data_IF_241221254771
#
_entry.id   IF_241221254771
#
_cell.length_a   1.000
_cell.length_b   1.000
_cell.length_c   1.000
_cell.angle_alpha   90.00
_cell.angle_beta   90.00
_cell.angle_gamma   90.00
#
_symmetry.space_group_name_H-M   'P 1'
#
loop_
_entity.id
_entity.type
_entity.pdbx_description
1 polymer ?
2 non-polymer ?
3 water ?
#
# COMPACT_ATOMS: atom_id res chain seq x y z
N UNK A 3 9.96 16.46 9.68
CA UNK A 3 9.98 16.92 8.30
C UNK A 3 10.81 18.19 8.15
N UNK A 4 11.75 18.40 9.08
CA UNK A 4 12.67 19.51 8.95
C UNK A 4 13.68 19.30 7.83
N UNK A 5 13.82 18.08 7.32
CA UNK A 5 14.76 17.77 6.26
C UNK A 5 14.22 18.09 4.87
N UNK A 6 12.99 18.58 4.77
CA UNK A 6 12.33 18.75 3.48
C UNK A 6 12.68 20.10 2.91
N UNK A 7 13.31 20.10 1.73
CA UNK A 7 13.67 21.34 1.04
C UNK A 7 12.46 21.93 0.33
N UNK A 8 11.67 21.09 -0.33
CA UNK A 8 10.48 21.52 -1.05
C UNK A 8 9.56 20.32 -1.21
N UNK A 9 8.27 20.60 -1.36
CA UNK A 9 7.25 19.59 -1.58
C UNK A 9 6.41 20.01 -2.78
N UNK A 10 6.39 19.18 -3.81
CA UNK A 10 5.73 19.49 -5.08
C UNK A 10 4.43 18.72 -5.20
N UNK A 11 3.39 19.39 -5.68
CA UNK A 11 2.09 18.76 -5.90
C UNK A 11 2.04 18.20 -7.31
N UNK A 12 1.82 16.89 -7.43
CA UNK A 12 1.82 16.21 -8.72
C UNK A 12 0.70 15.18 -8.71
N UNK A 13 0.27 14.79 -9.92
CA UNK A 13 -0.87 13.89 -10.04
C UNK A 13 -0.63 12.58 -9.31
N UNK A 14 0.59 12.03 -9.42
CA UNK A 14 0.87 10.75 -8.77
C UNK A 14 0.74 10.86 -7.26
N UNK A 15 1.14 12.00 -6.70
CA UNK A 15 1.22 12.20 -5.28
C UNK A 15 2.28 13.23 -4.98
N UNK A 16 2.32 13.74 -3.75
CA UNK A 16 3.33 14.74 -3.40
C UNK A 16 4.74 14.18 -3.59
N UNK A 17 5.64 15.03 -4.06
CA UNK A 17 7.06 14.70 -4.18
C UNK A 17 7.81 15.57 -3.17
N UNK A 18 8.44 14.92 -2.21
CA UNK A 18 9.19 15.61 -1.16
C UNK A 18 10.69 15.49 -1.43
N UNK A 19 11.38 16.63 -1.40
CA UNK A 19 12.83 16.68 -1.53
C UNK A 19 13.43 16.69 -0.13
N UNK A 20 14.12 15.62 0.24
CA UNK A 20 14.50 15.37 1.62
C UNK A 20 16.00 15.24 1.76
N UNK A 21 16.55 15.97 2.74
CA UNK A 21 17.98 15.90 3.05
C UNK A 21 18.15 14.74 4.02
N UNK A 22 18.49 13.57 3.49
CA UNK A 22 18.74 12.42 4.33
C UNK A 22 19.31 11.28 3.51
N UNK A 23 19.96 10.35 4.21
CA UNK A 23 20.42 9.11 3.59
C UNK A 23 19.24 8.27 3.15
N UNK A 24 19.36 7.68 1.97
CA UNK A 24 18.33 6.75 1.46
C UNK A 24 18.14 5.59 2.42
N UNK A 25 19.17 5.23 3.17
CA UNK A 25 19.09 4.11 4.11
C UNK A 25 18.46 4.50 5.45
N UNK A 26 18.08 5.76 5.63
CA UNK A 26 17.41 6.27 6.82
C UNK A 26 15.94 6.45 6.47
N UNK A 27 15.11 5.41 6.60
CA UNK A 27 13.75 5.46 6.01
C UNK A 27 12.99 6.68 6.47
N UNK A 28 12.40 7.45 5.54
CA UNK A 28 11.46 8.50 5.96
C UNK A 28 10.28 7.89 6.67
N UNK A 29 9.70 8.62 7.63
CA UNK A 29 8.54 8.09 8.37
C UNK A 29 7.43 7.69 7.40
N UNK A 30 6.98 6.46 7.52
CA UNK A 30 5.90 5.97 6.71
C UNK A 30 6.31 5.37 5.38
N UNK A 31 7.59 5.41 5.03
CA UNK A 31 8.11 4.74 3.84
C UNK A 31 8.67 3.38 4.26
N UNK A 32 7.97 2.31 3.88
CA UNK A 32 8.45 0.95 4.07
C UNK A 32 9.07 0.35 2.83
N UNK A 33 9.15 1.11 1.75
CA UNK A 33 9.61 0.64 0.45
C UNK A 33 10.64 1.63 -0.07
N UNK A 34 11.73 1.11 -0.62
CA UNK A 34 12.82 1.94 -1.11
C UNK A 34 13.09 1.62 -2.57
N UNK A 35 13.62 2.59 -3.29
CA UNK A 35 14.04 2.43 -4.67
C UNK A 35 15.54 2.24 -4.73
N UNK A 36 15.98 1.23 -5.48
CA UNK A 36 17.38 1.06 -5.83
C UNK A 36 17.63 1.68 -7.20
N UNK A 37 18.66 2.51 -7.30
CA UNK A 37 19.13 3.00 -8.60
C UNK A 37 19.97 1.87 -9.18
N UNK A 38 19.34 1.00 -9.96
CA UNK A 38 19.94 -0.28 -10.35
C UNK A 38 20.51 -0.23 -11.77
N UNK A 39 21.26 -1.28 -12.11
CA UNK A 39 21.69 -1.55 -13.47
C UNK A 39 20.87 -2.68 -14.05
N UNK A 40 20.94 -2.83 -15.37
CA UNK A 40 20.10 -3.80 -16.07
C UNK A 40 20.31 -5.21 -15.55
N UNK A 41 21.54 -5.54 -15.17
CA UNK A 41 21.83 -6.85 -14.63
C UNK A 41 21.46 -7.06 -13.19
N UNK A 42 21.00 -6.00 -12.53
CA UNK A 42 20.55 -6.06 -11.13
C UNK A 42 21.68 -6.50 -10.21
N UNK A 43 22.90 -6.08 -10.53
CA UNK A 43 24.07 -6.43 -9.73
C UNK A 43 24.41 -5.31 -8.76
N UNK A 44 24.98 -5.69 -7.62
CA UNK A 44 25.44 -4.70 -6.65
C UNK A 44 26.49 -3.80 -7.29
N UNK A 45 26.36 -2.49 -7.06
CA UNK A 45 27.29 -1.51 -7.56
C UNK A 45 27.81 -0.64 -6.43
N UNK A 46 28.17 0.58 -6.79
CA UNK A 46 28.58 1.57 -5.80
C UNK A 46 27.35 2.38 -5.39
N UNK A 47 27.56 3.52 -4.73
CA UNK A 47 26.47 4.45 -4.49
C UNK A 47 25.28 3.82 -3.81
N UNK A 48 24.09 4.24 -4.23
CA UNK A 48 22.85 3.83 -3.55
C UNK A 48 22.72 2.32 -3.61
N UNK A 49 22.93 1.73 -4.80
CA UNK A 49 22.88 0.28 -4.93
C UNK A 49 23.82 -0.39 -3.95
N UNK A 50 25.05 0.12 -3.83
CA UNK A 50 25.98 -0.43 -2.87
C UNK A 50 25.42 -0.39 -1.46
N UNK A 51 24.81 0.72 -1.08
CA UNK A 51 24.30 0.86 0.28
C UNK A 51 23.15 -0.10 0.54
N UNK A 52 22.29 -0.33 -0.44
CA UNK A 52 21.17 -1.26 -0.24
C UNK A 52 21.68 -2.69 -0.12
N UNK A 53 22.54 -3.11 -1.05
CA UNK A 53 23.09 -4.46 -0.99
C UNK A 53 23.97 -4.62 0.25
N UNK A 54 24.68 -3.57 0.64
CA UNK A 54 25.53 -3.64 1.82
C UNK A 54 24.75 -4.05 3.06
N UNK A 55 23.46 -3.73 3.09
CA UNK A 55 22.64 -3.94 4.28
C UNK A 55 21.67 -5.11 4.12
N UNK A 56 21.86 -5.96 3.12
CA UNK A 56 20.91 -7.00 2.80
C UNK A 56 21.56 -8.39 2.80
N UNK A 57 20.73 -9.42 2.88
CA UNK A 57 21.18 -10.80 2.87
C UNK A 57 21.57 -11.22 1.46
N UNK A 58 22.21 -12.37 1.29
CA UNK A 58 22.53 -12.87 -0.05
C UNK A 58 21.31 -13.18 -0.88
N UNK A 59 20.17 -13.44 -0.22
CA UNK A 59 18.94 -13.78 -0.95
C UNK A 59 18.51 -12.68 -1.90
N UNK A 60 18.97 -11.44 -1.67
CA UNK A 60 18.62 -10.37 -2.58
C UNK A 60 19.31 -10.55 -3.93
N UNK A 61 20.62 -10.84 -3.91
CA UNK A 61 21.31 -11.16 -5.15
C UNK A 61 20.68 -12.38 -5.83
N UNK A 62 20.24 -13.35 -5.03
CA UNK A 62 19.58 -14.53 -5.59
C UNK A 62 18.28 -14.14 -6.30
N UNK A 63 17.45 -13.31 -5.66
CA UNK A 63 16.23 -12.85 -6.31
C UNK A 63 16.55 -12.09 -7.59
N UNK A 64 17.61 -11.26 -7.56
CA UNK A 64 17.96 -10.50 -8.75
C UNK A 64 18.46 -11.41 -9.87
N UNK A 65 19.22 -12.46 -9.52
CA UNK A 65 19.63 -13.43 -10.53
C UNK A 65 18.42 -14.00 -11.26
N UNK A 66 17.35 -14.28 -10.51
CA UNK A 66 16.14 -14.84 -11.10
C UNK A 66 15.43 -13.83 -11.99
N UNK A 67 15.54 -12.53 -11.67
CA UNK A 67 14.77 -11.50 -12.33
C UNK A 67 15.52 -10.80 -13.45
N UNK A 68 16.85 -10.81 -13.43
CA UNK A 68 17.62 -10.06 -14.42
C UNK A 68 17.39 -10.63 -15.81
N UNK A 69 17.47 -9.78 -16.86
CA UNK A 69 17.73 -8.33 -16.80
C UNK A 69 16.47 -7.49 -16.59
N UNK A 70 16.63 -6.31 -15.98
CA UNK A 70 15.59 -5.30 -15.93
C UNK A 70 15.89 -4.23 -16.97
N UNK A 71 15.13 -4.16 -18.06
CA UNK A 71 15.48 -3.19 -19.12
C UNK A 71 15.52 -1.77 -18.59
N UNK A 72 16.43 -0.98 -19.16
CA UNK A 72 16.49 0.44 -18.89
C UNK A 72 15.11 1.07 -19.07
N UNK A 73 14.73 1.91 -18.11
CA UNK A 73 13.42 2.51 -18.10
C UNK A 73 12.37 1.73 -17.35
N UNK A 74 12.65 0.48 -16.98
CA UNK A 74 11.70 -0.37 -16.27
C UNK A 74 12.10 -0.49 -14.81
N UNK A 75 11.23 -1.14 -14.04
CA UNK A 75 11.47 -1.38 -12.63
C UNK A 75 10.90 -2.75 -12.26
N UNK A 76 11.52 -3.37 -11.25
CA UNK A 76 11.08 -4.66 -10.75
C UNK A 76 11.31 -4.68 -9.24
N UNK A 77 10.43 -5.38 -8.53
CA UNK A 77 10.43 -5.40 -7.08
C UNK A 77 11.02 -6.70 -6.54
N UNK A 78 11.63 -6.60 -5.37
CA UNK A 78 12.06 -7.75 -4.59
C UNK A 78 11.78 -7.45 -3.13
N UNK A 79 11.73 -8.48 -2.28
CA UNK A 79 11.78 -8.23 -0.83
C UNK A 79 13.04 -7.48 -0.45
N UNK A 80 13.00 -6.83 0.71
CA UNK A 80 14.11 -6.01 1.16
C UNK A 80 15.24 -6.76 1.82
N UNK A 81 14.96 -7.95 2.36
CA UNK A 81 15.98 -8.82 2.96
C UNK A 81 16.82 -8.06 3.97
N UNK A 82 16.15 -7.38 4.89
CA UNK A 82 16.81 -6.80 6.05
C UNK A 82 17.55 -5.51 5.81
N UNK A 83 17.43 -4.91 4.62
CA UNK A 83 18.10 -3.65 4.34
C UNK A 83 17.47 -2.46 5.05
N UNK A 84 16.43 -2.67 5.85
CA UNK A 84 15.72 -1.60 6.52
C UNK A 84 14.36 -1.28 5.93
N UNK A 85 14.02 -1.89 4.80
CA UNK A 85 12.76 -1.70 4.12
C UNK A 85 12.16 -3.07 3.83
N UNK A 86 10.83 -3.13 3.76
CA UNK A 86 10.19 -4.41 3.46
C UNK A 86 10.42 -4.85 2.02
N UNK A 87 10.55 -3.91 1.10
CA UNK A 87 10.71 -4.24 -0.31
C UNK A 87 11.63 -3.23 -0.98
N UNK A 88 12.25 -3.66 -2.07
CA UNK A 88 13.10 -2.81 -2.90
C UNK A 88 12.51 -2.78 -4.31
N UNK A 89 12.35 -1.57 -4.86
CA UNK A 89 12.00 -1.38 -6.25
C UNK A 89 13.29 -1.07 -7.02
N UNK A 90 13.77 -2.04 -7.79
CA UNK A 90 14.96 -1.83 -8.62
C UNK A 90 14.55 -1.16 -9.91
N UNK A 91 14.94 0.10 -10.09
CA UNK A 91 14.62 0.88 -11.27
C UNK A 91 15.91 1.26 -11.99
N UNK A 92 15.91 1.15 -13.32
CA UNK A 92 17.11 1.29 -14.12
C UNK A 92 17.02 2.58 -14.93
N UNK A 93 17.82 3.56 -14.52
CA UNK A 93 17.97 4.80 -15.28
C UNK A 93 18.90 4.56 -16.47
N UNK A 94 18.72 5.33 -17.54
CA UNK A 94 19.72 5.30 -18.62
C UNK A 94 20.98 6.02 -18.21
N UNK A 95 22.11 5.62 -18.79
CA UNK A 95 23.29 6.46 -18.77
C UNK A 95 23.00 7.72 -19.58
N UNK A 96 23.51 8.85 -19.13
CA UNK A 96 23.25 10.10 -19.84
C UNK A 96 23.95 10.07 -21.20
N UNK A 97 23.24 10.29 -22.30
CA UNK A 97 23.92 10.34 -23.62
C UNK A 97 24.88 11.52 -23.69
N UNK A 98 26.08 11.26 -24.20
CA UNK A 98 27.15 12.26 -24.12
C UNK A 98 26.99 13.37 -25.15
N UNK A 99 26.34 13.11 -26.28
CA UNK A 99 26.09 14.14 -27.28
C UNK A 99 24.83 13.77 -28.06
N UNK A 100 23.78 14.61 -28.05
CA UNK A 100 22.50 14.20 -28.66
C UNK A 100 22.64 13.77 -30.11
N UNK A 101 21.60 13.26 -30.76
CA UNK A 101 20.23 13.31 -30.28
C UNK A 101 19.85 12.27 -29.24
N UNK A 102 20.74 11.32 -28.99
CA UNK A 102 20.45 10.33 -27.95
C UNK A 102 20.05 10.98 -26.64
N UNK A 103 20.42 12.25 -26.42
CA UNK A 103 20.10 12.92 -25.16
C UNK A 103 18.59 13.02 -24.95
N UNK A 104 17.89 13.62 -25.91
CA UNK A 104 16.44 13.71 -25.79
C UNK A 104 15.82 12.32 -25.65
N UNK A 105 16.39 11.32 -26.34
CA UNK A 105 15.91 9.96 -26.14
C UNK A 105 16.14 9.51 -24.71
N UNK A 106 17.28 9.90 -24.12
CA UNK A 106 17.60 9.46 -22.78
C UNK A 106 16.83 10.18 -21.70
N UNK A 107 16.43 11.43 -21.95
CA UNK A 107 15.56 12.13 -21.01
C UNK A 107 14.22 11.42 -20.90
N UNK A 108 13.69 10.96 -22.02
CA UNK A 108 12.43 10.21 -21.99
C UNK A 108 12.58 8.91 -21.20
N UNK A 109 13.73 8.26 -21.32
CA UNK A 109 13.95 7.00 -20.63
C UNK A 109 14.15 7.22 -19.13
N UNK A 110 14.77 8.33 -18.74
CA UNK A 110 14.88 8.68 -17.33
C UNK A 110 13.50 8.96 -16.73
N UNK A 111 12.67 9.73 -17.44
CA UNK A 111 11.30 9.94 -16.98
C UNK A 111 10.55 8.62 -16.90
N UNK A 112 10.79 7.72 -17.86
CA UNK A 112 10.11 6.44 -17.87
C UNK A 112 10.45 5.61 -16.63
N UNK A 113 11.72 5.63 -16.22
CA UNK A 113 12.11 4.90 -15.02
C UNK A 113 11.27 5.35 -13.82
N UNK A 114 11.11 6.66 -13.66
CA UNK A 114 10.29 7.18 -12.58
C UNK A 114 8.83 6.79 -12.75
N UNK A 115 8.31 6.86 -13.98
CA UNK A 115 6.95 6.41 -14.22
C UNK A 115 6.79 4.93 -13.86
N UNK A 116 7.81 4.13 -14.16
CA UNK A 116 7.74 2.70 -13.86
C UNK A 116 7.71 2.45 -12.37
N UNK A 117 8.45 3.25 -11.60
CA UNK A 117 8.39 3.13 -10.14
C UNK A 117 6.97 3.39 -9.65
N UNK A 118 6.35 4.47 -10.14
CA UNK A 118 5.03 4.85 -9.64
C UNK A 118 4.00 3.80 -9.98
N UNK A 119 3.98 3.34 -11.24
CA UNK A 119 3.01 2.33 -11.64
C UNK A 119 3.19 1.04 -10.83
N UNK A 120 4.43 0.65 -10.59
CA UNK A 120 4.69 -0.55 -9.80
C UNK A 120 4.17 -0.37 -8.37
N UNK A 121 4.56 0.72 -7.72
CA UNK A 121 4.10 0.98 -6.35
C UNK A 121 2.58 1.02 -6.29
N UNK A 122 1.94 1.66 -7.27
CA UNK A 122 0.48 1.72 -7.28
C UNK A 122 -0.12 0.33 -7.36
N UNK A 123 0.46 -0.55 -8.18
CA UNK A 123 -0.06 -1.90 -8.35
C UNK A 123 0.07 -2.71 -7.06
N UNK A 124 1.08 -2.43 -6.25
CA UNK A 124 1.26 -3.08 -4.97
C UNK A 124 0.57 -2.33 -3.83
N UNK A 125 -0.09 -1.21 -4.14
CA UNK A 125 -0.73 -0.36 -3.14
C UNK A 125 0.26 0.06 -2.06
N UNK A 126 1.47 0.43 -2.50
CA UNK A 126 2.43 1.12 -1.65
C UNK A 126 2.21 2.62 -1.79
N UNK A 127 1.89 3.28 -0.68
CA UNK A 127 1.48 4.68 -0.72
C UNK A 127 2.65 5.66 -0.69
N UNK A 128 3.78 5.25 -0.14
CA UNK A 128 4.96 6.09 -0.01
C UNK A 128 6.19 5.28 -0.36
N UNK A 129 7.13 5.91 -1.06
CA UNK A 129 8.35 5.25 -1.52
C UNK A 129 9.52 6.21 -1.31
N UNK A 130 10.59 5.71 -0.70
CA UNK A 130 11.83 6.44 -0.58
C UNK A 130 12.67 6.19 -1.83
N UNK A 131 13.17 7.26 -2.45
CA UNK A 131 13.77 7.21 -3.77
C UNK A 131 15.00 8.10 -3.87
N UNK A 132 16.07 7.60 -4.49
CA UNK A 132 17.23 8.45 -4.76
C UNK A 132 17.00 9.22 -6.05
N UNK A 133 17.94 10.11 -6.36
CA UNK A 133 17.92 10.81 -7.65
C UNK A 133 18.49 9.86 -8.70
N UNK A 134 17.59 9.10 -9.31
CA UNK A 134 17.97 8.13 -10.32
C UNK A 134 18.92 8.72 -11.36
N UNK A 135 20.03 8.03 -11.58
CA UNK A 135 20.97 8.38 -12.62
C UNK A 135 21.92 9.50 -12.30
N UNK A 136 21.83 10.09 -11.11
CA UNK A 136 22.62 11.26 -10.77
C UNK A 136 23.99 10.92 -10.19
N UNK A 137 24.34 9.64 -10.12
CA UNK A 137 25.65 9.23 -9.67
C UNK A 137 26.55 8.86 -10.83
N UNK A 138 26.96 7.59 -10.90
CA UNK A 138 27.87 7.19 -11.96
C UNK A 138 27.22 7.19 -13.34
N UNK A 139 25.89 7.24 -13.41
CA UNK A 139 25.21 7.27 -14.70
C UNK A 139 25.15 8.68 -15.31
N UNK A 140 25.67 9.69 -14.62
CA UNK A 140 26.11 10.91 -15.26
C UNK A 140 25.13 12.07 -15.28
N UNK A 141 23.88 11.86 -14.88
CA UNK A 141 22.94 12.97 -14.84
C UNK A 141 23.23 13.86 -13.64
N UNK A 142 22.80 15.12 -13.75
CA UNK A 142 22.86 16.02 -12.61
C UNK A 142 21.64 15.82 -11.73
N UNK A 143 21.73 16.32 -10.49
CA UNK A 143 20.58 16.25 -9.58
C UNK A 143 19.37 16.96 -10.17
N UNK A 144 19.60 18.10 -10.83
CA UNK A 144 18.48 18.85 -11.38
C UNK A 144 17.84 18.13 -12.56
N UNK A 145 18.65 17.49 -13.41
CA UNK A 145 18.09 16.68 -14.49
C UNK A 145 17.24 15.56 -13.94
N UNK A 146 17.70 14.90 -12.87
CA UNK A 146 16.97 13.77 -12.33
C UNK A 146 15.70 14.23 -11.63
N UNK A 147 15.77 15.34 -10.89
CA UNK A 147 14.57 15.89 -10.27
C UNK A 147 13.56 16.33 -11.32
N UNK A 148 14.02 17.06 -12.33
CA UNK A 148 13.13 17.46 -13.42
C UNK A 148 12.42 16.26 -14.02
N UNK A 149 13.14 15.15 -14.18
CA UNK A 149 12.52 13.94 -14.69
C UNK A 149 11.45 13.41 -13.74
N UNK A 150 11.78 13.37 -12.44
CA UNK A 150 10.81 12.87 -11.46
C UNK A 150 9.56 13.74 -11.42
N UNK A 151 9.74 15.06 -11.52
CA UNK A 151 8.62 15.99 -11.47
C UNK A 151 7.81 15.98 -12.77
N UNK A 152 8.38 15.46 -13.86
CA UNK A 152 7.64 15.24 -15.08
C UNK A 152 6.91 13.89 -15.05
N UNK A 153 7.62 12.85 -14.60
CA UNK A 153 7.03 11.51 -14.56
C UNK A 153 5.80 11.48 -13.66
N UNK A 154 5.81 12.22 -12.56
CA UNK A 154 4.70 12.18 -11.62
C UNK A 154 3.48 12.96 -12.10
N UNK A 155 3.54 13.57 -13.29
CA UNK A 155 2.37 14.20 -13.88
C UNK A 155 1.42 13.18 -14.48
N UNK A 156 1.92 11.98 -14.81
CA UNK A 156 1.07 10.91 -15.29
C UNK A 156 0.27 10.33 -14.12
N UNK A 157 -1.05 10.42 -14.22
CA UNK A 157 -1.90 9.99 -13.11
C UNK A 157 -1.88 8.47 -12.99
N UNK A 158 -1.56 7.92 -11.81
CA UNK A 158 -1.55 6.47 -11.64
C UNK A 158 -2.88 5.95 -11.14
N UNK A 159 -3.00 4.62 -11.10
CA UNK A 159 -4.22 4.00 -10.63
C UNK A 159 -4.45 4.28 -9.14
N UNK A 160 -3.37 4.43 -8.38
CA UNK A 160 -3.43 4.77 -6.95
C UNK A 160 -2.33 5.78 -6.67
N UNK A 161 -2.58 6.67 -5.71
CA UNK A 161 -1.61 7.70 -5.40
C UNK A 161 -0.34 7.10 -4.83
N UNK A 162 0.80 7.65 -5.24
CA UNK A 162 2.12 7.24 -4.77
C UNK A 162 2.91 8.51 -4.49
N UNK A 163 3.41 8.65 -3.26
CA UNK A 163 4.23 9.79 -2.86
C UNK A 163 5.70 9.39 -2.91
N UNK A 164 6.49 10.13 -3.68
CA UNK A 164 7.93 9.89 -3.75
C UNK A 164 8.65 10.80 -2.75
N UNK A 165 9.33 10.18 -1.79
CA UNK A 165 10.21 10.90 -0.87
C UNK A 165 11.62 10.79 -1.45
N UNK A 166 12.05 11.81 -2.19
CA UNK A 166 13.36 11.81 -2.82
C UNK A 166 14.40 12.21 -1.79
N UNK A 167 15.39 11.34 -1.57
CA UNK A 167 16.35 11.48 -0.49
C UNK A 167 17.75 11.65 -1.08
N UNK A 168 18.48 12.64 -0.58
CA UNK A 168 19.88 12.84 -0.92
C UNK A 168 20.49 13.46 0.32
N UNK A 169 21.64 12.96 0.79
CA UNK A 169 22.16 13.41 2.10
C UNK A 169 22.76 14.81 2.10
N UNK A 170 22.99 15.43 0.94
CA UNK A 170 23.68 16.71 0.87
C UNK A 170 22.67 17.83 0.62
N UNK A 171 22.54 18.72 1.61
CA UNK A 171 21.61 19.85 1.52
C UNK A 171 21.86 20.68 0.27
N UNK A 172 23.12 21.06 0.04
CA UNK A 172 23.42 21.99 -1.05
C UNK A 172 23.04 21.41 -2.40
N UNK A 173 23.18 20.09 -2.57
CA UNK A 173 22.80 19.47 -3.83
C UNK A 173 21.31 19.63 -4.10
N UNK A 174 20.50 19.49 -3.04
CA UNK A 174 19.05 19.56 -3.21
C UNK A 174 18.55 21.00 -3.35
N UNK A 175 19.07 21.92 -2.53
CA UNK A 175 18.67 23.31 -2.67
C UNK A 175 19.05 23.85 -4.04
N UNK A 176 20.26 23.53 -4.49
CA UNK A 176 20.70 23.91 -5.83
C UNK A 176 19.73 23.38 -6.89
N UNK A 177 19.43 22.08 -6.82
CA UNK A 177 18.51 21.49 -7.78
C UNK A 177 17.15 22.16 -7.74
N UNK A 178 16.69 22.54 -6.55
CA UNK A 178 15.37 23.15 -6.42
C UNK A 178 15.32 24.54 -7.06
N UNK A 179 16.48 25.17 -7.26
CA UNK A 179 16.52 26.44 -7.97
C UNK A 179 16.59 26.21 -9.48
N UNK A 180 17.36 25.21 -9.90
CA UNK A 180 17.58 24.99 -11.33
C UNK A 180 16.33 24.52 -12.03
N UNK A 181 15.47 23.77 -11.35
CA UNK A 181 14.24 23.24 -11.95
C UNK A 181 13.37 24.40 -12.43
N UNK A 182 12.98 25.33 -11.56
CA UNK A 182 12.19 26.49 -12.04
C UNK A 182 12.99 27.37 -12.99
N UNK A 183 14.31 27.46 -12.81
CA UNK A 183 15.12 28.33 -13.65
C UNK A 183 15.08 27.91 -15.10
N UNK A 184 15.03 26.59 -15.37
CA UNK A 184 14.93 26.13 -16.75
C UNK A 184 13.72 26.75 -17.44
N UNK A 185 12.61 26.86 -16.73
CA UNK A 185 11.37 27.41 -17.28
C UNK A 185 11.35 28.93 -17.26
N UNK A 186 12.23 29.56 -16.48
CA UNK A 186 12.38 31.01 -16.48
C UNK A 186 13.26 31.47 -17.62
N UNK B 2 -11.00 -30.53 13.78
CA UNK B 2 -10.48 -29.27 13.27
C UNK B 2 -11.62 -28.32 12.91
N UNK B 3 -11.33 -27.02 12.91
CA UNK B 3 -12.27 -26.01 12.43
C UNK B 3 -13.52 -25.93 13.29
N UNK B 4 -13.39 -26.24 14.58
CA UNK B 4 -14.56 -26.26 15.46
C UNK B 4 -15.18 -24.88 15.61
N UNK B 5 -14.39 -23.83 15.45
CA UNK B 5 -14.91 -22.47 15.61
C UNK B 5 -15.65 -21.97 14.38
N UNK B 6 -15.63 -22.73 13.28
CA UNK B 6 -16.23 -22.29 12.02
C UNK B 6 -17.72 -22.65 12.04
N UNK B 7 -18.56 -21.65 11.80
CA UNK B 7 -20.00 -21.85 11.71
C UNK B 7 -20.41 -22.29 10.31
N UNK B 8 -19.86 -21.64 9.29
CA UNK B 8 -20.17 -21.95 7.90
C UNK B 8 -19.01 -21.42 7.06
N UNK B 9 -18.78 -22.07 5.91
CA UNK B 9 -17.80 -21.63 4.94
C UNK B 9 -18.48 -21.50 3.60
N UNK B 10 -18.40 -20.32 3.00
CA UNK B 10 -19.06 -20.00 1.74
C UNK B 10 -18.04 -19.94 0.61
N UNK B 11 -18.36 -20.56 -0.52
CA UNK B 11 -17.50 -20.52 -1.70
C UNK B 11 -17.83 -19.28 -2.52
N UNK B 12 -16.82 -18.45 -2.78
CA UNK B 12 -17.01 -17.20 -3.51
C UNK B 12 -15.80 -16.95 -4.40
N UNK B 13 -16.01 -16.13 -5.43
CA UNK B 13 -14.96 -15.87 -6.41
C UNK B 13 -13.68 -15.38 -5.75
N UNK B 14 -13.80 -14.46 -4.79
CA UNK B 14 -12.61 -13.91 -4.15
C UNK B 14 -11.84 -15.00 -3.41
N UNK B 15 -12.56 -15.91 -2.76
CA UNK B 15 -11.98 -16.92 -1.93
C UNK B 15 -13.02 -17.37 -0.93
N UNK B 16 -12.76 -18.48 -0.24
CA UNK B 16 -13.73 -18.93 0.77
C UNK B 16 -13.92 -17.86 1.84
N UNK B 17 -15.17 -17.67 2.25
CA UNK B 17 -15.53 -16.81 3.37
C UNK B 17 -15.88 -17.70 4.54
N UNK B 18 -15.10 -17.61 5.62
CA UNK B 18 -15.30 -18.43 6.81
C UNK B 18 -15.92 -17.59 7.92
N UNK B 19 -17.03 -18.06 8.48
CA UNK B 19 -17.72 -17.42 9.58
C UNK B 19 -17.22 -18.08 10.86
N UNK B 20 -16.45 -17.34 11.65
CA UNK B 20 -15.66 -17.92 12.73
C UNK B 20 -16.01 -17.31 14.08
N UNK B 21 -16.15 -18.17 15.09
CA UNK B 21 -16.45 -17.74 16.45
C UNK B 21 -15.11 -17.53 17.16
N UNK B 22 -14.67 -16.28 17.19
CA UNK B 22 -13.39 -15.94 17.81
C UNK B 22 -13.27 -14.42 17.87
N UNK B 23 -12.44 -13.95 18.80
CA UNK B 23 -12.08 -12.54 18.85
C UNK B 23 -11.28 -12.15 17.62
N UNK B 24 -11.51 -10.93 17.12
CA UNK B 24 -10.73 -10.43 15.99
C UNK B 24 -9.25 -10.36 16.31
N UNK B 25 -8.89 -10.25 17.59
CA UNK B 25 -7.49 -10.23 17.99
C UNK B 25 -6.93 -11.63 18.28
N UNK B 26 -7.68 -12.67 17.94
CA UNK B 26 -7.25 -14.06 18.02
C UNK B 26 -7.03 -14.56 16.59
N UNK B 27 -5.88 -14.28 15.99
CA UNK B 27 -5.71 -14.54 14.54
C UNK B 27 -6.00 -15.98 14.18
N UNK B 28 -6.86 -16.21 13.18
CA UNK B 28 -7.00 -17.58 12.67
C UNK B 28 -5.65 -18.10 12.20
N UNK B 29 -5.44 -19.41 12.25
CA UNK B 29 -4.13 -19.95 11.87
C UNK B 29 -3.75 -19.49 10.47
N UNK B 30 -2.53 -18.96 10.36
CA UNK B 30 -2.01 -18.49 9.09
C UNK B 30 -2.35 -17.07 8.73
N UNK B 31 -3.33 -16.46 9.39
CA UNK B 31 -3.73 -15.10 9.06
C UNK B 31 -2.74 -14.09 9.63
N UNK B 32 -2.10 -13.33 8.75
CA UNK B 32 -1.14 -12.30 9.16
C UNK B 32 -1.71 -10.90 9.05
N UNK B 33 -2.93 -10.74 8.54
CA UNK B 33 -3.50 -9.44 8.26
C UNK B 33 -4.88 -9.36 8.90
N UNK B 34 -5.18 -8.21 9.51
CA UNK B 34 -6.45 -7.99 10.18
C UNK B 34 -7.09 -6.76 9.56
N UNK B 35 -8.42 -6.74 9.58
CA UNK B 35 -9.19 -5.57 9.14
C UNK B 35 -9.62 -4.79 10.37
N UNK B 36 -9.37 -3.48 10.34
CA UNK B 36 -9.90 -2.55 11.33
C UNK B 36 -11.18 -1.94 10.78
N UNK B 37 -12.26 -1.99 11.58
CA UNK B 37 -13.50 -1.30 11.24
C UNK B 37 -13.29 0.16 11.58
N UNK B 38 -12.85 0.95 10.60
CA UNK B 38 -12.31 2.27 10.84
C UNK B 38 -13.29 3.38 10.47
N UNK B 39 -12.98 4.58 10.92
CA UNK B 39 -13.68 5.80 10.52
C UNK B 39 -12.86 6.55 9.48
N UNK B 40 -13.50 7.55 8.86
CA UNK B 40 -12.88 8.23 7.74
C UNK B 40 -11.57 8.90 8.13
N UNK B 41 -11.51 9.46 9.33
CA UNK B 41 -10.30 10.08 9.83
C UNK B 41 -9.23 9.12 10.30
N UNK B 42 -9.52 7.82 10.27
CA UNK B 42 -8.56 6.79 10.65
C UNK B 42 -8.06 6.98 12.09
N UNK B 43 -8.92 7.52 12.95
CA UNK B 43 -8.56 7.78 14.34
C UNK B 43 -9.10 6.67 15.23
N UNK B 44 -8.42 6.46 16.36
CA UNK B 44 -8.76 5.36 17.25
C UNK B 44 -10.19 5.48 17.74
N UNK B 45 -10.78 4.33 18.08
CA UNK B 45 -12.14 4.27 18.55
C UNK B 45 -12.41 3.11 19.51
N UNK B 46 -13.66 2.68 19.62
CA UNK B 46 -14.03 1.56 20.47
C UNK B 46 -14.17 0.29 19.63
N UNK B 47 -14.75 -0.74 20.23
CA UNK B 47 -14.99 -1.97 19.48
C UNK B 47 -13.72 -2.54 18.88
N UNK B 48 -13.79 -2.85 17.58
CA UNK B 48 -12.65 -3.46 16.90
C UNK B 48 -11.48 -2.47 16.84
N UNK B 49 -11.76 -1.25 16.40
CA UNK B 49 -10.70 -0.23 16.33
C UNK B 49 -9.95 -0.13 17.64
N UNK B 50 -10.68 -0.06 18.76
CA UNK B 50 -10.04 -0.01 20.05
C UNK B 50 -9.15 -1.20 20.31
N UNK B 51 -9.63 -2.40 19.97
CA UNK B 51 -8.84 -3.61 20.23
C UNK B 51 -7.54 -3.59 19.44
N UNK B 52 -7.57 -3.11 18.20
CA UNK B 52 -6.37 -3.09 17.37
C UNK B 52 -5.40 -2.03 17.86
N UNK B 53 -5.92 -0.82 18.12
CA UNK B 53 -5.05 0.27 18.58
C UNK B 53 -4.52 0.01 19.99
N UNK B 54 -5.25 -0.77 20.79
CA UNK B 54 -4.90 -0.93 22.19
C UNK B 54 -3.46 -1.41 22.36
N UNK B 55 -3.03 -2.35 21.53
CA UNK B 55 -1.71 -2.95 21.66
C UNK B 55 -0.75 -2.50 20.56
N UNK B 56 -1.04 -1.38 19.90
CA UNK B 56 -0.21 -0.88 18.82
C UNK B 56 0.71 0.23 19.32
N UNK B 57 1.92 0.29 18.76
CA UNK B 57 2.83 1.37 19.08
C UNK B 57 2.22 2.72 18.66
N UNK B 58 2.77 3.83 19.15
CA UNK B 58 2.29 5.13 18.67
C UNK B 58 2.43 5.29 17.17
N UNK B 59 3.29 4.49 16.55
CA UNK B 59 3.55 4.62 15.12
C UNK B 59 2.32 4.32 14.28
N UNK B 60 1.34 3.60 14.81
CA UNK B 60 0.13 3.34 14.03
C UNK B 60 -0.66 4.61 13.80
N UNK B 61 -0.87 5.40 14.86
CA UNK B 61 -1.55 6.68 14.70
C UNK B 61 -0.80 7.59 13.73
N UNK B 62 0.52 7.58 13.79
CA UNK B 62 1.31 8.42 12.89
C UNK B 62 1.13 7.98 11.45
N UNK B 63 1.22 6.67 11.19
CA UNK B 63 0.97 6.15 9.86
C UNK B 63 -0.42 6.53 9.36
N UNK B 64 -1.40 6.45 10.25
CA UNK B 64 -2.77 6.77 9.86
C UNK B 64 -2.91 8.25 9.50
N UNK B 65 -2.25 9.13 10.26
CA UNK B 65 -2.30 10.55 9.93
C UNK B 65 -1.83 10.80 8.50
N UNK B 66 -0.78 10.09 8.08
CA UNK B 66 -0.24 10.29 6.74
C UNK B 66 -1.20 9.81 5.66
N UNK B 67 -2.08 8.88 5.98
CA UNK B 67 -3.02 8.35 4.99
C UNK B 67 -4.39 9.00 5.04
N UNK B 68 -4.78 9.61 6.15
CA UNK B 68 -6.13 10.11 6.29
C UNK B 68 -6.41 11.25 5.31
N UNK B 69 -7.66 11.40 4.85
CA UNK B 69 -8.83 10.58 5.19
C UNK B 69 -8.96 9.35 4.30
N UNK B 70 -9.64 8.31 4.79
CA UNK B 70 -9.99 7.16 3.99
C UNK B 70 -11.48 7.24 3.70
N UNK B 71 -11.91 7.55 2.48
CA UNK B 71 -13.34 7.73 2.24
C UNK B 71 -14.14 6.47 2.54
N UNK B 72 -15.37 6.69 3.03
CA UNK B 72 -16.30 5.60 3.21
C UNK B 72 -16.33 4.71 1.98
N UNK B 73 -16.25 3.40 2.20
CA UNK B 73 -16.21 2.44 1.13
C UNK B 73 -14.82 2.06 0.66
N UNK B 74 -13.79 2.77 1.09
CA UNK B 74 -12.42 2.49 0.70
C UNK B 74 -11.65 1.89 1.88
N UNK B 75 -10.40 1.51 1.58
CA UNK B 75 -9.54 0.85 2.56
C UNK B 75 -8.10 1.23 2.30
N UNK B 76 -7.32 1.28 3.39
CA UNK B 76 -5.89 1.55 3.31
C UNK B 76 -5.16 0.61 4.25
N UNK B 77 -3.87 0.40 3.98
CA UNK B 77 -3.05 -0.54 4.72
C UNK B 77 -2.00 0.19 5.54
N UNK B 78 -1.73 -0.35 6.73
CA UNK B 78 -0.61 0.09 7.55
C UNK B 78 0.07 -1.15 8.10
N UNK B 79 1.31 -1.03 8.57
CA UNK B 79 1.89 -2.09 9.40
C UNK B 79 1.04 -2.31 10.64
N UNK B 80 1.14 -3.52 11.19
CA UNK B 80 0.43 -3.81 12.41
C UNK B 80 1.06 -3.23 13.66
N UNK B 81 2.35 -2.86 13.58
CA UNK B 81 3.12 -2.38 14.73
C UNK B 81 3.07 -3.48 15.77
N UNK B 82 2.44 -3.30 16.93
CA UNK B 82 2.44 -4.32 17.94
C UNK B 82 1.16 -5.08 18.12
N UNK B 83 0.16 -4.89 17.25
CA UNK B 83 -1.19 -5.37 17.53
C UNK B 83 -1.35 -6.88 17.42
N UNK B 84 -0.31 -7.61 17.03
CA UNK B 84 -0.41 -9.05 16.89
C UNK B 84 -0.60 -9.52 15.47
N UNK B 85 -0.79 -8.61 14.53
CA UNK B 85 -0.81 -8.89 13.10
C UNK B 85 0.30 -8.13 12.41
N UNK B 86 0.75 -8.66 11.28
CA UNK B 86 1.82 -7.98 10.53
C UNK B 86 1.32 -6.70 9.87
N UNK B 87 0.08 -6.70 9.39
CA UNK B 87 -0.49 -5.54 8.73
C UNK B 87 -1.95 -5.37 9.13
N UNK B 88 -2.42 -4.13 9.04
CA UNK B 88 -3.80 -3.78 9.30
C UNK B 88 -4.38 -3.18 8.02
N UNK B 89 -5.53 -3.67 7.60
CA UNK B 89 -6.33 -3.03 6.55
C UNK B 89 -7.41 -2.21 7.26
N UNK B 90 -7.34 -0.90 7.12
CA UNK B 90 -8.34 0.00 7.69
C UNK B 90 -9.44 0.21 6.65
N UNK B 91 -10.64 -0.30 6.94
CA UNK B 91 -11.77 -0.23 6.04
C UNK B 91 -12.89 0.55 6.71
N UNK B 92 -13.57 1.41 5.93
CA UNK B 92 -14.54 2.36 6.46
C UNK B 92 -15.93 1.96 5.98
N UNK B 93 -16.73 1.43 6.90
CA UNK B 93 -18.12 1.11 6.63
C UNK B 93 -18.98 2.37 6.68
N UNK B 94 -20.04 2.42 5.88
CA UNK B 94 -21.03 3.50 6.06
C UNK B 94 -21.84 3.28 7.32
N UNK B 95 -22.42 4.37 7.82
CA UNK B 95 -23.41 4.30 8.88
C UNK B 95 -24.74 3.86 8.29
N UNK B 96 -25.47 3.01 9.01
CA UNK B 96 -26.75 2.47 8.55
C UNK B 96 -27.81 3.56 8.58
N UNK B 97 -28.36 3.96 7.44
CA UNK B 97 -29.42 4.98 7.46
C UNK B 97 -30.70 4.45 8.08
N UNK B 98 -31.45 5.36 8.74
CA UNK B 98 -32.77 5.00 9.25
C UNK B 98 -33.85 5.20 8.19
N UNK B 99 -33.75 6.26 7.40
CA UNK B 99 -34.62 6.51 6.24
C UNK B 99 -34.61 5.29 5.35
N UNK B 100 -35.70 4.52 5.30
CA UNK B 100 -35.70 3.29 4.47
C UNK B 100 -35.46 3.55 2.99
N UNK B 101 -35.70 4.78 2.51
CA UNK B 101 -35.44 5.07 1.11
C UNK B 101 -33.95 5.17 0.81
N UNK B 102 -33.11 5.34 1.83
CA UNK B 102 -31.67 5.45 1.66
C UNK B 102 -30.95 4.14 1.93
N UNK B 103 -31.68 3.07 2.23
CA UNK B 103 -31.04 1.82 2.63
C UNK B 103 -30.15 1.27 1.52
N UNK B 104 -30.63 1.26 0.28
CA UNK B 104 -29.88 0.61 -0.78
C UNK B 104 -28.55 1.32 -1.04
N UNK B 105 -28.54 2.66 -0.95
CA UNK B 105 -27.29 3.40 -1.08
C UNK B 105 -26.31 3.01 0.00
N UNK B 106 -26.79 2.79 1.22
CA UNK B 106 -25.91 2.33 2.28
C UNK B 106 -25.39 0.93 2.04
N UNK B 107 -26.27 0.04 1.56
CA UNK B 107 -25.86 -1.35 1.32
C UNK B 107 -24.75 -1.42 0.28
N UNK B 108 -24.84 -0.60 -0.78
CA UNK B 108 -23.81 -0.60 -1.81
C UNK B 108 -22.47 -0.13 -1.25
N UNK B 109 -22.49 0.86 -0.36
CA UNK B 109 -21.25 1.33 0.24
C UNK B 109 -20.66 0.28 1.18
N UNK B 110 -21.53 -0.46 1.89
CA UNK B 110 -21.04 -1.55 2.73
C UNK B 110 -20.39 -2.63 1.90
N UNK B 111 -21.05 -3.04 0.81
CA UNK B 111 -20.41 -3.97 -0.11
C UNK B 111 -19.12 -3.40 -0.66
N UNK B 112 -19.09 -2.09 -0.92
CA UNK B 112 -17.88 -1.49 -1.47
C UNK B 112 -16.71 -1.60 -0.49
N UNK B 113 -16.97 -1.37 0.80
CA UNK B 113 -15.92 -1.51 1.79
C UNK B 113 -15.30 -2.91 1.73
N UNK B 114 -16.15 -3.94 1.66
CA UNK B 114 -15.66 -5.31 1.57
C UNK B 114 -14.89 -5.53 0.27
N UNK B 115 -15.39 -5.00 -0.84
CA UNK B 115 -14.67 -5.13 -2.10
C UNK B 115 -13.32 -4.44 -2.05
N UNK B 116 -13.23 -3.32 -1.32
CA UNK B 116 -11.96 -2.61 -1.19
C UNK B 116 -10.97 -3.42 -0.36
N UNK B 117 -11.46 -4.14 0.66
CA UNK B 117 -10.59 -4.99 1.44
C UNK B 117 -9.96 -6.06 0.56
N UNK B 118 -10.78 -6.72 -0.26
CA UNK B 118 -10.29 -7.81 -1.09
C UNK B 118 -9.27 -7.29 -2.10
N UNK B 119 -9.59 -6.17 -2.76
CA UNK B 119 -8.70 -5.64 -3.79
C UNK B 119 -7.35 -5.25 -3.22
N UNK B 120 -7.35 -4.65 -2.02
CA UNK B 120 -6.11 -4.26 -1.37
C UNK B 120 -5.28 -5.49 -0.99
N UNK B 121 -5.94 -6.50 -0.42
CA UNK B 121 -5.23 -7.72 -0.05
C UNK B 121 -4.64 -8.41 -1.28
N UNK B 122 -5.40 -8.46 -2.38
CA UNK B 122 -4.90 -9.08 -3.59
C UNK B 122 -3.70 -8.32 -4.14
N UNK B 123 -3.77 -6.98 -4.14
CA UNK B 123 -2.65 -6.19 -4.64
C UNK B 123 -1.41 -6.39 -3.78
N UNK B 124 -1.59 -6.53 -2.47
CA UNK B 124 -0.48 -6.77 -1.54
C UNK B 124 -0.09 -8.23 -1.48
N UNK B 125 -0.86 -9.13 -2.10
CA UNK B 125 -0.57 -10.57 -2.12
C UNK B 125 -0.68 -11.17 -0.72
N UNK B 126 -1.76 -10.80 -0.03
CA UNK B 126 -2.13 -11.42 1.24
C UNK B 126 -3.25 -12.41 0.96
N UNK B 127 -3.02 -13.68 1.30
CA UNK B 127 -3.95 -14.73 0.93
C UNK B 127 -5.12 -14.84 1.90
N UNK B 128 -4.94 -14.37 3.13
CA UNK B 128 -5.98 -14.51 4.15
C UNK B 128 -6.03 -13.25 4.99
N UNK B 129 -7.24 -12.87 5.39
CA UNK B 129 -7.50 -11.63 6.09
C UNK B 129 -8.53 -11.90 7.16
N UNK B 130 -8.20 -11.56 8.40
CA UNK B 130 -9.15 -11.64 9.50
C UNK B 130 -9.97 -10.37 9.50
N UNK B 131 -11.29 -10.50 9.54
CA UNK B 131 -12.16 -9.36 9.33
C UNK B 131 -13.34 -9.42 10.28
N UNK B 132 -13.72 -8.32 10.91
CA UNK B 132 -14.93 -8.29 11.72
C UNK B 132 -16.15 -8.07 10.84
N UNK B 133 -17.31 -8.05 11.46
CA UNK B 133 -18.55 -7.71 10.76
C UNK B 133 -18.60 -6.20 10.58
N UNK B 134 -17.98 -5.73 9.51
CA UNK B 134 -17.96 -4.31 9.20
C UNK B 134 -19.34 -3.68 9.36
N UNK B 135 -19.37 -2.51 9.99
CA UNK B 135 -20.57 -1.73 10.13
C UNK B 135 -21.56 -2.22 11.16
N UNK B 136 -21.30 -3.34 11.82
CA UNK B 136 -22.28 -3.99 12.66
C UNK B 136 -22.24 -3.54 14.11
N UNK B 137 -21.41 -2.55 14.45
CA UNK B 137 -21.36 -2.06 15.81
C UNK B 137 -22.08 -0.74 15.97
N UNK B 138 -21.32 0.32 16.27
CA UNK B 138 -21.93 1.64 16.42
C UNK B 138 -22.49 2.13 15.11
N UNK B 139 -22.03 1.59 13.98
CA UNK B 139 -22.45 2.03 12.66
C UNK B 139 -23.80 1.45 12.24
N UNK B 140 -24.40 0.57 13.05
CA UNK B 140 -25.82 0.34 13.02
C UNK B 140 -26.31 -0.85 12.22
N UNK B 141 -25.45 -1.49 11.42
CA UNK B 141 -25.87 -2.65 10.65
C UNK B 141 -25.99 -3.88 11.56
N UNK B 142 -26.78 -4.85 11.12
CA UNK B 142 -26.86 -6.12 11.82
C UNK B 142 -25.75 -7.04 11.33
N UNK B 143 -25.50 -8.10 12.10
CA UNK B 143 -24.54 -9.11 11.66
C UNK B 143 -24.95 -9.70 10.32
N UNK B 144 -26.25 -9.97 10.15
CA UNK B 144 -26.72 -10.58 8.91
C UNK B 144 -26.54 -9.64 7.73
N UNK B 145 -26.84 -8.34 7.91
CA UNK B 145 -26.61 -7.39 6.83
C UNK B 145 -25.14 -7.29 6.48
N UNK B 146 -24.27 -7.29 7.50
CA UNK B 146 -22.83 -7.22 7.25
C UNK B 146 -22.34 -8.48 6.53
N UNK B 147 -22.75 -9.65 7.01
CA UNK B 147 -22.38 -10.89 6.33
C UNK B 147 -22.89 -10.90 4.90
N UNK B 148 -24.15 -10.53 4.70
CA UNK B 148 -24.69 -10.52 3.34
C UNK B 148 -23.85 -9.62 2.43
N UNK B 149 -23.44 -8.45 2.93
CA UNK B 149 -22.61 -7.56 2.14
C UNK B 149 -21.29 -8.22 1.78
N UNK B 150 -20.65 -8.89 2.75
CA UNK B 150 -19.37 -9.54 2.47
C UNK B 150 -19.53 -10.65 1.44
N UNK B 151 -20.63 -11.41 1.52
CA UNK B 151 -20.87 -12.51 0.60
C UNK B 151 -21.23 -12.02 -0.79
N UNK B 152 -21.71 -10.78 -0.90
CA UNK B 152 -21.95 -10.19 -2.23
C UNK B 152 -20.66 -9.60 -2.79
N UNK B 153 -19.90 -8.89 -1.94
CA UNK B 153 -18.65 -8.28 -2.39
C UNK B 153 -17.68 -9.33 -2.94
N UNK B 154 -17.58 -10.49 -2.28
CA UNK B 154 -16.65 -11.51 -2.70
C UNK B 154 -17.07 -12.22 -3.99
N UNK B 155 -18.19 -11.82 -4.59
CA UNK B 155 -18.58 -12.34 -5.90
C UNK B 155 -17.77 -11.69 -7.02
N UNK B 156 -17.19 -10.52 -6.77
CA UNK B 156 -16.29 -9.88 -7.72
C UNK B 156 -14.94 -10.60 -7.73
N UNK B 157 -14.55 -11.12 -8.88
CA UNK B 157 -13.31 -11.86 -8.96
C UNK B 157 -12.12 -10.91 -8.85
N UNK B 158 -11.17 -11.17 -7.94
CA UNK B 158 -10.02 -10.27 -7.80
C UNK B 158 -8.78 -10.78 -8.51
N UNK B 159 -7.67 -10.04 -8.42
CA UNK B 159 -6.47 -10.40 -9.18
C UNK B 159 -5.81 -11.64 -8.60
N UNK B 160 -5.81 -11.77 -7.27
CA UNK B 160 -5.31 -12.92 -6.58
C UNK B 160 -6.36 -13.39 -5.60
N UNK B 161 -6.28 -14.65 -5.17
CA UNK B 161 -7.28 -15.13 -4.24
C UNK B 161 -7.07 -14.57 -2.84
N UNK B 162 -8.19 -14.21 -2.20
CA UNK B 162 -8.22 -13.68 -0.84
C UNK B 162 -9.36 -14.37 -0.10
N UNK B 163 -9.03 -15.02 1.02
CA UNK B 163 -10.01 -15.68 1.87
C UNK B 163 -10.31 -14.79 3.06
N UNK B 164 -11.58 -14.43 3.22
CA UNK B 164 -12.00 -13.62 4.36
C UNK B 164 -12.43 -14.51 5.52
N UNK B 165 -11.73 -14.39 6.64
CA UNK B 165 -12.11 -15.04 7.89
C UNK B 165 -12.88 -14.01 8.72
N UNK B 166 -14.20 -14.07 8.66
CA UNK B 166 -15.04 -13.14 9.39
C UNK B 166 -15.17 -13.63 10.83
N UNK B 167 -14.73 -12.81 11.77
CA UNK B 167 -14.55 -13.22 13.16
C UNK B 167 -15.51 -12.45 14.04
N UNK B 168 -16.22 -13.16 14.91
CA UNK B 168 -17.04 -12.53 15.93
C UNK B 168 -17.03 -13.48 17.12
N UNK B 169 -16.82 -12.98 18.35
CA UNK B 169 -16.64 -13.91 19.48
C UNK B 169 -17.92 -14.55 19.99
N UNK B 170 -19.09 -14.17 19.50
CA UNK B 170 -20.37 -14.66 20.01
C UNK B 170 -20.97 -15.66 19.03
N UNK B 171 -21.04 -16.94 19.44
CA UNK B 171 -21.58 -17.96 18.55
C UNK B 171 -23.02 -17.66 18.15
N UNK B 172 -23.86 -17.31 19.13
CA UNK B 172 -25.27 -17.08 18.83
C UNK B 172 -25.43 -16.01 17.76
N UNK B 173 -24.64 -14.95 17.84
CA UNK B 173 -24.70 -13.90 16.82
C UNK B 173 -24.44 -14.47 15.44
N UNK B 174 -23.45 -15.35 15.32
CA UNK B 174 -23.06 -15.86 14.00
C UNK B 174 -24.02 -16.94 13.51
N UNK B 175 -24.45 -17.84 14.39
CA UNK B 175 -25.41 -18.86 13.95
C UNK B 175 -26.72 -18.21 13.52
N UNK B 176 -27.17 -17.19 14.25
CA UNK B 176 -28.34 -16.44 13.84
C UNK B 176 -28.14 -15.81 12.46
N UNK B 177 -27.02 -15.13 12.27
CA UNK B 177 -26.74 -14.52 10.98
C UNK B 177 -26.72 -15.59 9.88
N UNK B 178 -26.20 -16.77 10.19
CA UNK B 178 -26.12 -17.82 9.18
C UNK B 178 -27.51 -18.32 8.77
N UNK B 179 -28.52 -18.09 9.58
CA UNK B 179 -29.89 -18.43 9.20
C UNK B 179 -30.53 -17.30 8.41
N UNK B 180 -30.29 -16.05 8.81
CA UNK B 180 -30.97 -14.92 8.19
C UNK B 180 -30.48 -14.68 6.76
N UNK B 181 -29.24 -15.03 6.46
CA UNK B 181 -28.70 -14.85 5.11
C UNK B 181 -29.56 -15.64 4.13
N UNK B 182 -29.66 -16.97 4.25
CA UNK B 182 -30.52 -17.69 3.30
C UNK B 182 -32.00 -17.38 3.46
N UNK B 183 -32.46 -16.98 4.64
CA UNK B 183 -33.85 -16.55 4.78
C UNK B 183 -34.17 -15.42 3.81
N UNK B 184 -33.17 -14.58 3.51
CA UNK B 184 -33.38 -13.46 2.59
C UNK B 184 -33.73 -13.96 1.20
N UNK B 185 -32.90 -14.85 0.65
CA UNK B 185 -33.16 -15.40 -0.68
C UNK B 185 -34.48 -16.17 -0.73
N UNK B 186 -34.85 -16.83 0.36
CA UNK B 186 -36.12 -17.54 0.49
C UNK B 186 -37.32 -16.61 0.32
N UNK B 187 -37.08 -15.30 0.25
CA UNK B 187 -38.14 -14.31 0.16
C UNK B 187 -39.07 -14.48 -1.04
X LIG C 1 21.70 7.91 -0.13
X LIG C 1 20.97 8.84 -0.90
X LIG C 1 21.46 9.24 -2.13
X LIG C 1 22.65 8.74 -2.59
X LIG C 1 23.36 7.84 -1.83
X LIG C 1 22.86 7.43 -0.58
X LIG C 1 23.15 6.59 0.51
X LIG C 1 24.46 7.50 -2.49
X LIG C 1 24.47 8.18 -3.66
X LIG C 1 23.34 8.94 -3.70
X LIG C 1 23.02 9.80 -4.79
X LIG C 1 23.96 10.02 -5.70
X LIG C 1 24.83 11.17 -5.30
X LIG C 1 23.08 10.45 -6.89
X LIG C 1 22.57 11.62 -6.72
X LIG C 1 21.75 9.13 -5.60
X LIG C 1 21.87 9.43 -6.87
X LIG C 1 22.13 8.20 -7.70
X LIG C 1 23.48 7.96 -7.76
X LIG C 1 23.93 6.34 -8.02
X LIG C 1 25.38 6.27 -8.60
X LIG C 1 23.86 5.62 -6.75
X LIG C 1 22.82 5.67 -9.13
X LIG C 1 22.86 5.90 -10.82
X LIG C 1 21.54 5.81 -11.33
X LIG C 1 23.50 7.28 -11.18
X LIG C 1 23.78 4.70 -11.50
X LIG C 1 23.39 3.40 -11.30
X LIG C 1 25.41 2.80 -10.29
X LIG C 1 25.19 2.00 -7.94
X LIG C 1 25.34 1.53 -9.24
X LIG C 1 24.46 -0.65 -9.30
X LIG C 1 24.28 0.77 -9.64
X LIG C 1 25.26 0.24 -11.70
X LIG C 1 24.30 0.94 -11.13
X LIG C 1 24.66 2.50 -11.31
X LIG C 1 20.16 9.17 -0.59
X LIG C 1 22.83 5.79 0.54
X LIG C 1 23.66 6.88 1.14
X LIG C 1 25.12 8.14 -4.31
X LIG C 1 22.84 10.68 -4.43
X LIG C 1 24.50 9.23 -5.87
X LIG C 1 25.54 11.13 -5.78
X LIG C 1 23.62 10.42 -7.69
X LIG C 1 23.19 12.19 -6.72
X LIG C 1 21.07 9.85 -7.23
X LIG C 1 21.78 8.34 -8.58
X LIG C 1 21.69 7.45 -7.28
X LIG C 1 22.94 3.33 -10.45
X LIG C 1 22.79 3.14 -12.01
X LIG C 1 25.85 1.73 -7.47
X LIG C 1 26.14 0.99 -9.32
X LIG C 1 23.70 -1.00 -9.21
X LIG C 1 23.45 1.08 -9.23
X LIG C 1 25.35 0.49 -12.50
X LIG C 1 23.44 0.68 -11.51
X LIG C 1 25.13 2.60 -12.15
X LIG D 1 -13.59 -8.86 18.01
X LIG D 1 -14.43 -9.31 16.99
X LIG D 1 -15.60 -8.62 16.67
X LIG D 1 -15.92 -7.47 17.36
X LIG D 1 -15.08 -7.02 18.37
X LIG D 1 -13.90 -7.73 18.68
X LIG D 1 -12.81 -7.71 19.53
X LIG D 1 -15.60 -5.93 18.88
X LIG D 1 -16.75 -5.67 18.22
X LIG D 1 -16.94 -6.64 17.29
X LIG D 1 -18.06 -6.68 16.41
X LIG D 1 -19.06 -5.84 16.67
X LIG D 1 -20.06 -6.45 17.61
X LIG D 1 -19.70 -5.75 15.27
X LIG D 1 -20.34 -6.83 14.97
X LIG D 1 -17.54 -6.30 14.90
X LIG D 1 -18.48 -5.62 14.28
X LIG D 1 -18.07 -4.20 14.06
X LIG D 1 -18.31 -3.45 15.18
X LIG D 1 -17.48 -1.97 15.31
X LIG D 1 -18.32 -0.96 16.16
X LIG D 1 -16.19 -2.20 15.97
X LIG D 1 -17.22 -1.36 13.74
X LIG D 1 -18.32 -0.38 12.86
X LIG D 1 -18.06 -0.53 11.46
X LIG D 1 -19.77 -0.82 13.17
X LIG D 1 -18.08 1.21 13.29
X LIG D 1 -16.86 1.79 13.11
X LIG D 1 -16.61 2.51 15.32
X LIG D 1 -14.64 1.40 16.34
X LIG D 1 -15.05 2.63 15.83
X LIG D 1 -13.21 3.89 15.19
X LIG D 1 -14.29 2.99 14.76
X LIG D 1 -15.37 4.98 14.24
X LIG D 1 -15.26 3.72 13.87
X LIG D 1 -16.66 2.97 14.11
X LIG D 1 -14.22 -10.09 16.52
X LIG D 1 -12.84 -8.13 20.28
X LIG D 1 -12.11 -7.25 19.32
X LIG D 1 -17.32 -4.95 18.37
X LIG D 1 -18.47 -7.56 16.48
X LIG D 1 -18.75 -5.00 17.03
X LIG D 1 -20.54 -5.82 17.91
X LIG D 1 -20.30 -4.98 15.24
X LIG D 1 -21.04 -6.90 15.45
X LIG D 1 -18.69 -6.01 13.41
X LIG D 1 -18.57 -3.84 13.31
X LIG D 1 -17.12 -4.17 13.85
X LIG D 1 -16.80 2.12 12.20
X LIG D 1 -16.18 1.11 13.26
X LIG D 1 -14.23 1.51 17.08
X LIG D 1 -14.98 3.33 16.49
X LIG D 1 -12.51 3.69 14.74
X LIG D 1 -13.91 2.22 14.31
X LIG D 1 -16.06 5.33 13.87
X LIG D 1 -14.98 3.68 12.95
X LIG D 1 -17.38 3.61 14.00
#
# INVERSE_FOLDING_TARGET
>A
MADSDIVESYARAAGPVHLRVRDIMDPPPGCKVVVNAANEGLLAGSGVCGAIFANATPALAADCRRLAPCPTGEAVATPGHGCGYTHIIHAVAPRRPRDPAALEEGEALLERAYRSIVALAAARRWACVACPLLGAGVYGWSAAESLRAALAATRTEPAERVSLHICHPDRATLTHASVLVPLEHHHHHH
>B
MADSDIVESYARAAGPVHLRVRDIMDPPPGCKVVVNAANEGLLAGSGVCGAIFANATPALAADCRRLAPCPTGEAVATPGHGCGYTHIIHAVAPRRPRDPAALEEGEALLERAYRSIVALAAARRWACVACPLLGAGVYGWSAAESLRAALAATRTEPAERVSLHICHPDRATLTHASVLVPLEHHHHHH
>C hetero
1 APR N1 C2 N3 C4 C5 C6 N6 N7 C8 N9 C1' C2' O2' C3' O3' O4' C4' C5' O5' PA O1A O2A O3A PB O1B O2B O5D C5D O4D O1D C1D O2D C2D O3D C3D C4D H2 H61 H62 H8 H'1 H'2 HO'2 H'3 HO'3 H'4 H5'1 H5'2 H5R1 H5R2 HOR1 HR'1 HOR2 HR'2 HOR3 HR'3 HR'4
>D hetero
1 APR N1 C2 N3 C4 C5 C6 N6 N7 C8 N9 C1' C2' O2' C3' O3' O4' C4' C5' O5' PA O1A O2A O3A PB O1B O2B O5D C5D O4D O1D C1D O2D C2D O3D C3D C4D H2 H61 H62 H8 H'1 H'2 HO'2 H'3 HO'3 H'4 H5'1 H5'2 H5R1 H5R2 HOR1 HR'1 HOR2 HR'2 HOR3 HR'3 HR'4
#
